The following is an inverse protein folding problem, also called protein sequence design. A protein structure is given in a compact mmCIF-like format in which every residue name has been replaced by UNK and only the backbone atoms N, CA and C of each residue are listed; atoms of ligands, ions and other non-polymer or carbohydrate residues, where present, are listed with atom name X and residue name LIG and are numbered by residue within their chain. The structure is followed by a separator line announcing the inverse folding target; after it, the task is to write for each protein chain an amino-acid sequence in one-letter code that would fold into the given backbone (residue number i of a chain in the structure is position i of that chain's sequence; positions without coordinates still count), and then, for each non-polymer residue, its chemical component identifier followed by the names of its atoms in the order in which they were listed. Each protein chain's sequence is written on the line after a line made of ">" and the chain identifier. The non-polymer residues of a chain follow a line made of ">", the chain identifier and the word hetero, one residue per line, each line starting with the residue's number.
data_IF_558066044035
#
_entry.id   IF_558066044035
#
_cell.length_a   1.000
_cell.length_b   1.000
_cell.length_c   1.000
_cell.angle_alpha   90.00
_cell.angle_beta   90.00
_cell.angle_gamma   90.00
#
_symmetry.space_group_name_H-M   'P 1'
#
loop_
_entity.id
_entity.type
_entity.pdbx_description
1 polymer ?
#
# COMPACT_ATOMS: atom_id res chain seq x y z
N UNK A 1 -7.15 -15.10 18.26
CA UNK A 1 -6.27 -14.17 19.03
C UNK A 1 -6.43 -12.59 18.10
N UNK A 2 -6.41 -11.94 18.96
CA UNK A 2 -6.12 -10.01 18.46
C UNK A 2 -4.49 -9.94 19.23
N UNK A 3 -3.81 -9.48 17.95
CA UNK A 3 -2.35 -9.50 17.91
C UNK A 3 -2.63 -7.91 18.68
N UNK A 4 -1.82 -7.98 19.92
CA UNK A 4 -1.71 -6.38 20.39
C UNK A 4 -0.77 -5.76 19.54
N UNK A 5 -1.03 -4.09 19.52
CA UNK A 5 -0.16 -3.40 18.92
C UNK A 5 0.49 -2.62 19.99
N UNK A 6 2.15 -2.14 19.68
CA UNK A 6 2.23 -1.75 18.59
C UNK A 6 3.14 -3.39 18.53
N UNK A 7 3.10 -3.90 16.77
CA UNK A 7 4.39 -5.17 16.71
C UNK A 7 5.57 -4.25 16.86
N UNK A 8 6.47 -5.69 17.02
CA UNK A 8 8.12 -5.19 17.81
C UNK A 8 8.64 -4.82 16.42
N UNK A 9 9.69 -3.86 16.73
CA UNK A 9 10.47 -2.80 16.12
C UNK A 9 11.13 -3.65 14.93
N UNK A 10 11.35 -5.17 15.80
CA UNK A 10 12.44 -6.09 15.04
C UNK A 10 11.17 -6.87 13.30
N UNK A 11 9.98 -6.70 13.47
CA UNK A 11 9.47 -7.20 12.59
C UNK A 11 9.12 -8.40 12.02
N UNK A 12 9.34 -9.43 13.74
CA UNK A 12 8.90 -10.98 13.85
C UNK A 12 8.38 -10.96 14.68
N UNK A 13 7.45 -11.50 14.42
CA UNK A 13 6.16 -12.27 14.76
C UNK A 13 5.84 -12.29 16.23
N UNK A 14 5.02 -11.88 16.96
CA UNK A 14 4.28 -12.34 18.34
C UNK A 14 2.61 -12.58 17.84
N UNK A 15 2.21 -13.34 17.07
CA UNK A 15 0.89 -14.32 16.82
C UNK A 15 0.41 -13.69 15.04
N UNK A 16 1.31 -13.72 13.64
CA UNK A 16 1.06 -14.17 12.49
C UNK A 16 1.92 -14.98 11.87
N UNK A 17 2.11 -16.09 12.03
CA UNK A 17 2.57 -17.35 11.36
C UNK A 17 3.07 -16.93 9.96
N UNK A 18 4.17 -17.09 9.11
CA UNK A 18 4.20 -17.26 8.00
C UNK A 18 4.25 -15.33 7.49
N UNK A 19 3.70 -14.08 8.56
CA UNK A 19 4.20 -13.20 8.08
C UNK A 19 5.38 -12.05 8.81
N UNK A 20 6.09 -11.23 7.94
CA UNK A 20 6.99 -10.41 7.93
C UNK A 20 6.63 -8.86 7.98
N UNK A 21 6.39 -8.53 9.37
CA UNK A 21 5.81 -6.69 9.36
C UNK A 21 7.06 -6.44 9.96
N UNK A 22 7.32 -4.65 9.31
CA UNK A 22 7.92 -3.69 9.94
C UNK A 22 7.60 -2.64 9.60
N UNK A 23 6.70 -2.10 11.14
CA UNK A 23 5.72 -1.11 11.32
C UNK A 23 6.52 0.00 11.90
N UNK A 24 6.62 1.45 11.74
CA UNK A 24 7.14 2.46 11.91
C UNK A 24 6.04 3.57 11.93
N UNK A 25 5.53 4.26 13.63
CA UNK A 25 4.31 4.73 13.63
C UNK A 25 5.07 6.26 13.05
N UNK A 26 6.08 6.46 13.24
CA UNK A 26 6.46 7.90 13.05
C UNK A 26 7.64 8.48 12.00
N UNK A 27 7.80 7.23 10.85
CA UNK A 27 8.72 7.44 9.75
C UNK A 27 8.95 8.97 9.07
N UNK A 28 7.92 9.71 9.23
CA UNK A 28 8.07 10.90 8.53
C UNK A 28 7.59 11.16 10.47
N UNK A 29 8.31 12.83 10.43
CA UNK A 29 7.99 13.46 11.11
C UNK A 29 6.69 14.07 10.98
N UNK A 30 5.92 15.14 11.71
CA UNK A 30 4.96 15.85 11.57
C UNK A 30 4.69 16.78 10.51
N UNK A 31 5.97 17.62 10.59
CA UNK A 31 5.96 19.12 9.75
C UNK A 31 6.53 17.50 8.06
N UNK A 32 6.94 16.81 7.90
CA UNK A 32 7.54 16.62 6.68
C UNK A 32 5.78 15.67 5.74
N UNK A 33 5.54 15.44 6.73
CA UNK A 33 4.30 14.35 6.40
C UNK A 33 3.21 15.29 5.98
N UNK A 34 2.64 16.54 6.85
CA UNK A 34 1.90 17.02 6.46
C UNK A 34 2.25 18.16 4.70
N UNK A 35 3.71 18.53 4.83
CA UNK A 35 3.62 19.57 3.35
C UNK A 35 3.85 18.17 2.68
N UNK A 36 4.17 16.93 2.92
CA UNK A 36 4.44 15.47 1.27
C UNK A 36 2.98 15.49 1.48
N UNK A 37 1.65 15.23 2.25
CA UNK A 37 -0.12 15.04 1.72
C UNK A 37 -0.70 16.51 1.47
N UNK A 38 -0.37 17.29 1.69
CA UNK A 38 -0.45 18.80 1.04
C UNK A 38 0.08 18.98 -0.61
N UNK A 39 1.42 18.47 -0.90
CA UNK A 39 1.97 18.70 -2.23
C UNK A 39 1.54 17.38 -2.97
N UNK A 40 0.84 16.27 -2.43
CA UNK A 40 -0.09 15.23 -3.29
C UNK A 40 -1.42 15.32 -3.46
N UNK A 41 -1.82 16.17 -2.67
CA UNK A 41 -3.64 15.95 -2.93
C UNK A 41 -3.81 16.77 -4.16
N UNK A 42 -3.21 17.85 -4.26
CA UNK A 42 -3.57 18.34 -5.05
C UNK A 42 -2.60 18.32 -6.58
N UNK A 43 -1.74 17.42 -6.86
CA UNK A 43 -0.51 17.56 -8.01
C UNK A 43 -0.71 16.24 -8.41
N UNK A 44 -1.36 15.17 -7.53
CA UNK A 44 -1.60 13.76 -8.42
C UNK A 44 -2.19 13.97 -8.81
N UNK A 45 -2.37 13.29 -10.15
CA UNK A 45 -3.64 12.87 -11.00
C UNK A 45 -4.57 11.77 -11.02
N UNK A 46 -5.40 12.20 -9.91
CA UNK A 46 -6.24 11.02 -9.11
C UNK A 46 -7.46 11.14 -10.10
N UNK A 47 -7.50 9.63 -10.44
CA UNK A 47 -8.66 8.98 -11.29
C UNK A 47 -9.30 8.11 -10.29
N UNK A 48 -10.48 7.58 -10.99
CA UNK A 48 -11.28 6.50 -10.09
C UNK A 48 -10.76 5.04 -11.29
N UNK A 49 -10.54 4.49 -11.06
CA UNK A 49 -10.09 2.89 -11.40
C UNK A 49 -11.02 2.01 -11.30
N UNK A 50 -11.22 1.50 -12.76
CA UNK A 50 -12.33 0.77 -13.25
C UNK A 50 -11.87 -0.70 -12.88
N UNK A 51 -12.82 -1.67 -11.58
CA UNK A 51 -12.50 -3.16 -11.20
C UNK A 51 -13.46 -4.19 -12.02
N UNK A 52 -12.97 -4.87 -12.53
CA UNK A 52 -14.39 -5.55 -12.75
C UNK A 52 -14.21 -6.72 -11.65
N UNK A 53 -15.82 -6.82 -11.15
CA UNK A 53 -16.27 -7.93 -10.63
C UNK A 53 -17.36 -8.33 -11.12
N UNK A 54 -17.34 -9.99 -10.83
CA UNK A 54 -18.38 -10.70 -11.40
C UNK A 54 -19.08 -10.52 -12.81
N UNK A 55 -18.09 -10.12 -13.62
CA UNK A 55 -18.08 -10.02 -15.66
C UNK A 55 -18.49 -8.41 -15.44
N UNK A 56 -19.22 -7.54 -14.46
CA UNK A 56 -19.25 -6.20 -14.42
C UNK A 56 -18.21 -5.08 -14.41
N UNK A 57 -18.08 -3.98 -14.85
CA UNK A 57 -17.11 -2.63 -14.51
C UNK A 57 -17.95 -1.94 -13.43
N UNK A 58 -17.12 -2.01 -12.10
CA UNK A 58 -17.63 -1.28 -11.03
C UNK A 58 -16.44 -0.16 -10.92
N UNK A 59 -16.79 1.03 -10.61
CA UNK A 59 -15.97 2.03 -10.09
C UNK A 59 -15.26 1.95 -8.69
N UNK A 60 -14.01 1.70 -8.57
CA UNK A 60 -13.22 1.33 -7.23
C UNK A 60 -13.64 2.75 -6.14
N UNK A 61 -13.79 2.13 -4.75
CA UNK A 61 -14.51 3.00 -4.17
C UNK A 61 -13.51 3.94 -3.36
N UNK A 62 -12.47 4.53 -4.25
CA UNK A 62 -11.05 5.73 -4.29
C UNK A 62 -10.47 6.15 -5.32
N UNK A 63 -9.56 6.96 -5.15
CA UNK A 63 -8.82 7.14 -6.08
C UNK A 63 -7.83 7.26 -6.31
N UNK A 64 -6.55 7.03 -7.13
CA UNK A 64 -5.60 6.38 -7.30
C UNK A 64 -4.96 7.13 -8.69
N UNK A 65 -3.52 7.50 -8.28
CA UNK A 65 -2.67 7.29 -9.21
C UNK A 65 -1.13 6.89 -9.34
N UNK A 66 -1.19 6.22 -10.34
CA UNK A 66 0.13 5.05 -10.29
C UNK A 66 1.42 5.78 -11.09
N UNK A 67 2.34 5.92 -10.03
CA UNK A 67 3.86 6.23 -10.21
C UNK A 67 5.25 5.57 -10.73
N UNK A 68 5.92 5.63 -11.28
CA UNK A 68 6.48 4.43 -11.82
C UNK A 68 7.79 5.12 -13.40
N UNK A 69 8.78 4.34 -12.84
CA UNK A 69 9.87 4.09 -13.96
C UNK A 69 9.11 4.02 -15.18
N UNK A 70 9.62 4.87 -15.98
CA UNK A 70 9.30 4.61 -17.96
C UNK A 70 8.72 3.16 -18.07
N UNK A 71 9.90 2.39 -18.18
CA UNK A 71 10.44 0.67 -17.82
C UNK A 71 9.08 0.30 -17.07
N UNK A 72 8.41 0.28 -16.23
CA UNK A 72 7.60 0.26 -15.19
C UNK A 72 6.42 -0.44 -15.97
N UNK A 73 5.94 -0.76 -17.11
CA UNK A 73 4.60 -1.08 -18.00
C UNK A 73 3.96 -2.42 -17.20
N UNK A 74 2.95 -2.29 -16.99
CA UNK A 74 1.90 -3.07 -16.96
C UNK A 74 0.61 -3.06 -17.81
N UNK A 75 0.53 -4.53 -17.95
CA UNK A 75 -0.46 -4.94 -18.88
C UNK A 75 -2.02 -5.37 -17.90
N UNK A 76 -2.66 -4.64 -17.66
CA UNK A 76 -3.81 -5.37 -17.08
C UNK A 76 -4.88 -5.27 -18.16
N UNK A 77 -5.83 -6.21 -18.37
CA UNK A 77 -6.95 -7.06 -19.60
C UNK A 77 -6.65 -6.14 -20.65
N UNK A 78 -5.34 -6.77 -21.14
CA UNK A 78 -4.78 -6.35 -22.67
C UNK A 78 -4.63 -4.56 -23.11
N UNK A 79 -4.94 -3.75 -21.73
CA UNK A 79 -4.01 -2.21 -22.01
C UNK A 79 -3.34 -2.01 -21.28
N UNK A 80 -2.34 -1.32 -22.25
CA UNK A 80 -0.97 -0.99 -21.84
C UNK A 80 -0.90 -0.63 -20.33
N UNK A 81 -1.20 -0.08 -18.99
CA UNK A 81 -0.97 1.27 -18.28
C UNK A 81 0.37 1.62 -17.76
N UNK A 82 0.68 2.82 -18.45
CA UNK A 82 2.20 3.52 -18.20
C UNK A 82 2.04 4.26 -17.09
N UNK A 83 2.93 4.19 -16.63
CA UNK A 83 2.81 4.63 -14.98
C UNK A 83 3.10 6.06 -15.42
N UNK A 84 3.10 7.23 -14.33
CA UNK A 84 2.74 8.55 -14.70
C UNK A 84 4.59 8.58 -14.16
N UNK A 85 5.05 9.96 -14.69
CA UNK A 85 6.14 9.97 -14.19
C UNK A 85 6.67 10.25 -12.71
N UNK A 86 7.32 10.70 -11.66
CA UNK A 86 7.54 10.90 -10.87
C UNK A 86 7.81 11.77 -10.50
N UNK A 87 7.22 12.58 -9.40
CA UNK A 87 7.52 13.46 -8.88
C UNK A 87 8.71 13.55 -8.00
N UNK A 88 9.12 14.96 -7.34
CA UNK A 88 10.36 14.95 -6.56
C UNK A 88 9.93 14.83 -5.61
N UNK A 89 8.83 14.56 -4.35
CA UNK A 89 8.46 14.03 -3.31
C UNK A 89 8.51 12.91 -3.58
N UNK A 90 7.38 12.18 -4.38
CA UNK A 90 7.80 10.55 -4.23
C UNK A 90 8.94 10.14 -5.04
N UNK A 91 9.92 10.60 -5.60
CA UNK A 91 11.61 10.29 -6.23
C UNK A 91 12.09 9.89 -4.86
N UNK A 92 11.90 11.14 -3.77
CA UNK A 92 13.00 11.24 -2.46
C UNK A 92 12.66 10.33 -1.83
N UNK A 93 11.05 10.42 -1.33
CA UNK A 93 10.76 8.86 -0.68
C UNK A 93 11.12 7.59 -0.93
N UNK A 94 11.23 7.23 -2.29
CA UNK A 94 11.47 5.88 -3.01
C UNK A 94 13.16 5.68 -2.51
N UNK A 95 13.96 6.73 -3.08
CA UNK A 95 15.22 6.87 -2.80
C UNK A 95 15.53 6.41 -1.58
N UNK A 96 14.73 7.62 -0.27
CA UNK A 96 15.16 7.47 0.83
C UNK A 96 14.57 5.53 1.33
N UNK A 97 13.89 4.76 0.66
CA UNK A 97 13.08 3.69 1.02
C UNK A 97 14.28 2.76 0.71
N UNK A 98 14.63 2.54 -0.65
CA UNK A 98 15.62 1.88 -0.77
C UNK A 98 16.87 1.76 -0.10
N UNK A 99 16.97 3.08 0.13
CA UNK A 99 18.63 3.64 1.39
C UNK A 99 18.51 2.66 2.57
N UNK A 100 16.92 2.57 3.36
CA UNK A 100 16.53 2.23 4.89
C UNK A 100 16.25 0.56 4.37
N UNK A 101 15.63 0.17 3.13
CA UNK A 101 15.43 -1.42 2.98
C UNK A 101 16.66 -1.99 2.35
N UNK A 102 17.44 -1.44 1.55
CA UNK A 102 18.51 -2.48 1.26
C UNK A 102 18.07 -3.01 -0.48
N UNK A 103 16.79 -2.62 -0.71
CA UNK A 103 15.67 -3.59 -2.05
C UNK A 103 15.63 -1.95 -2.86
N UNK A 104 15.17 -2.18 -4.42
CA UNK A 104 14.85 -0.95 -5.12
C UNK A 104 13.35 -1.23 -5.46
N UNK A 105 13.12 -0.30 -5.67
CA UNK A 105 11.49 0.28 -6.31
C UNK A 105 11.19 0.88 -6.95
N UNK A 106 10.88 0.59 -8.32
CA UNK A 106 10.57 1.13 -9.70
C UNK A 106 8.59 1.64 -9.77
N UNK A 107 8.34 1.55 -8.78
CA UNK A 107 6.67 1.87 -8.71
C UNK A 107 6.11 1.75 -7.71
N UNK A 108 4.80 2.88 -7.73
CA UNK A 108 4.20 3.60 -6.39
C UNK A 108 2.86 3.37 -6.50
N UNK A 109 1.79 2.80 -6.16
CA UNK A 109 0.12 3.18 -6.24
C UNK A 109 0.18 3.79 -5.22
N UNK A 110 -0.22 5.34 -5.20
CA UNK A 110 -0.54 6.12 -4.81
C UNK A 110 -2.24 6.23 -4.36
N UNK A 111 -3.15 5.86 -3.48
CA UNK A 111 -4.40 5.41 -3.27
C UNK A 111 -4.62 6.73 -2.30
N UNK A 112 -5.92 7.46 -2.93
CA UNK A 112 -6.56 8.67 -1.82
C UNK A 112 -8.08 7.69 -1.98
N UNK A 113 -7.88 7.79 -0.29
CA UNK A 113 -9.45 7.45 0.51
C UNK A 113 -9.89 9.06 0.71
N UNK A 114 -11.71 9.77 0.16
CA UNK A 114 -11.59 10.62 0.76
C UNK A 114 -12.61 11.11 2.01
N UNK A 115 -12.91 9.96 2.24
CA UNK A 115 -13.42 10.06 3.87
C UNK A 115 -13.30 8.16 4.28
N UNK A 116 -14.32 8.31 5.10
CA UNK A 116 -14.07 6.44 5.93
C UNK A 116 -15.29 5.54 5.23
N UNK A 117 -16.30 6.46 4.02
CA UNK A 117 -16.90 5.87 3.01
C UNK A 117 -15.49 5.02 2.02
N UNK A 118 -14.83 5.43 1.71
CA UNK A 118 -13.52 4.77 0.76
C UNK A 118 -13.13 3.30 1.44
N UNK A 119 -12.60 2.58 0.38
CA UNK A 119 -12.36 1.30 1.07
C UNK A 119 -11.29 0.67 -0.05
N UNK A 120 -10.40 -0.41 0.91
CA UNK A 120 -10.08 -1.53 -0.47
C UNK A 120 -10.84 -3.20 0.14
N UNK A 121 -11.02 -3.85 -0.89
CA UNK A 121 -11.74 -4.85 -0.25
C UNK A 121 -10.32 -5.94 0.60
N UNK A 122 -10.41 -6.91 0.80
CA UNK A 122 -9.76 -8.33 0.76
C UNK A 122 -8.44 -8.23 -0.23
N UNK A 123 -7.45 -8.30 -0.52
CA UNK A 123 -6.53 -8.58 -1.50
C UNK A 123 -4.79 -9.12 -0.59
N UNK A 124 -4.43 -9.53 -1.81
CA UNK A 124 -2.86 -9.65 -1.26
C UNK A 124 -2.58 -8.92 -2.76
N UNK A 125 -0.54 -8.01 -2.40
CA UNK A 125 0.01 -7.84 -3.40
C UNK A 125 0.65 -9.00 -3.95
N UNK A 126 -0.09 -9.68 -4.71
CA UNK A 126 0.85 -11.45 -5.70
C UNK A 126 0.72 -10.95 -7.21
N UNK A 127 0.67 -10.16 -7.55
CA UNK A 127 0.45 -10.00 -9.05
C UNK A 127 2.19 -10.68 -9.49
N UNK A 128 1.95 -11.57 -10.76
CA UNK A 128 2.87 -12.06 -11.12
C UNK A 128 4.59 -11.65 -11.05
N UNK A 129 4.66 -10.19 -11.24
CA UNK A 129 5.41 -9.47 -11.57
C UNK A 129 6.37 -8.68 -11.04
N UNK A 130 5.73 -9.11 -9.63
CA UNK A 130 6.08 -8.44 -8.20
C UNK A 130 7.16 -9.66 -7.87
N UNK A 131 7.04 -10.70 -8.38
CA UNK A 131 7.48 -11.77 -7.37
C UNK A 131 7.11 -12.64 -6.47
N UNK A 132 7.67 -13.70 -5.76
CA UNK A 132 6.97 -15.05 -4.99
C UNK A 132 7.20 -14.33 -3.78
N UNK A 133 8.21 -13.13 -2.99
CA UNK A 133 8.26 -12.84 -1.78
C UNK A 133 8.48 -10.90 -2.26
N UNK A 134 7.39 -10.53 -2.87
CA UNK A 134 7.80 -8.78 -2.78
C UNK A 134 8.03 -8.24 -1.11
N UNK A 135 8.93 -7.08 -1.51
CA UNK A 135 9.12 -5.99 -0.79
C UNK A 135 8.16 -5.12 -0.86
N UNK A 136 7.22 -4.50 0.24
CA UNK A 136 6.20 -3.49 -0.08
C UNK A 136 5.99 -2.84 0.70
N UNK A 137 6.52 -1.33 0.58
CA UNK A 137 6.32 -0.25 1.59
C UNK A 137 5.21 0.93 1.65
N UNK A 138 4.57 0.87 2.55
CA UNK A 138 3.40 1.17 2.52
C UNK A 138 3.88 2.19 3.30
N UNK A 139 3.40 3.54 2.94
CA UNK A 139 3.28 5.22 3.73
C UNK A 139 2.05 5.52 3.78
N UNK A 140 1.32 6.30 4.61
CA UNK A 140 0.38 6.48 5.36
C UNK A 140 0.49 8.27 5.58
N UNK A 141 -0.31 8.86 5.19
CA UNK A 141 -0.79 10.57 5.42
C UNK A 141 -2.36 10.68 5.57
N UNK A 142 -2.34 11.71 5.94
CA UNK A 142 -3.59 12.18 6.56
C UNK A 142 -4.48 11.10 7.47
N UNK A 143 -5.69 11.27 7.28
CA UNK A 143 -6.25 10.18 8.56
C UNK A 143 -6.23 9.18 8.54
N UNK A 144 -5.94 8.76 9.87
CA UNK A 144 -5.56 7.26 10.40
C UNK A 144 -6.82 6.35 10.33
N UNK A 145 -6.53 4.78 9.69
CA UNK A 145 -7.07 4.04 9.48
C UNK A 145 -6.39 2.25 9.66
N UNK A 146 -7.69 1.92 10.11
CA UNK A 146 -7.78 0.64 10.90
C UNK A 146 -6.72 -0.51 9.44
N UNK A 147 -6.18 -0.86 9.04
CA UNK A 147 -5.64 -1.64 8.23
C UNK A 147 -6.13 -3.31 9.06
N UNK A 148 -6.43 -4.34 8.15
CA UNK A 148 -6.64 -5.63 8.62
C UNK A 148 -5.86 -6.70 7.88
N UNK A 149 -5.29 -8.03 8.19
CA UNK A 149 -4.87 -8.82 7.44
C UNK A 149 -5.48 -10.03 8.50
N UNK A 150 -5.62 -11.21 7.55
CA UNK A 150 -6.71 -12.36 7.82
C UNK A 150 -5.75 -13.60 7.25
N UNK A 151 -5.09 -14.40 7.75
CA UNK A 151 -4.50 -15.60 7.19
C UNK A 151 -5.83 -16.26 6.13
N UNK A 152 -4.96 -16.94 5.12
CA UNK A 152 -5.79 -17.25 3.73
C UNK A 152 -6.15 -18.17 3.81
N UNK A 153 -5.82 -19.56 5.36
CA UNK A 153 -6.54 -20.90 5.49
C UNK A 153 -7.52 -20.35 6.76
N UNK A 154 -6.91 -19.99 7.82
CA UNK A 154 -6.65 -19.82 8.79
C UNK A 154 -7.91 -18.95 9.40
N UNK A 155 -9.06 -18.89 9.70
CA UNK A 155 -10.18 -18.06 9.50
C UNK A 155 -9.75 -17.02 11.08
N UNK A 156 -9.46 -17.75 11.96
CA UNK A 156 -9.27 -17.21 13.19
C UNK A 156 -8.00 -16.29 13.71
N UNK A 157 -7.37 -16.12 12.54
CA UNK A 157 -5.78 -15.76 12.35
C UNK A 157 -6.10 -14.74 11.61
N UNK A 158 -6.37 -13.46 12.55
CA UNK A 158 -6.37 -12.27 11.96
C UNK A 158 -6.08 -10.97 13.17
N UNK A 159 -5.83 -10.32 12.17
CA UNK A 159 -4.80 -8.84 12.90
C UNK A 159 -5.63 -7.84 12.53
N UNK A 160 -5.26 -6.16 12.95
CA UNK A 160 -5.28 -5.50 13.04
C UNK A 160 -4.07 -4.66 13.27
N UNK A 161 -3.45 -3.39 12.34
CA UNK A 161 -2.99 -2.36 12.73
C UNK A 161 -3.61 -1.11 12.73
N UNK A 162 -3.30 -0.08 13.45
CA UNK A 162 -4.11 1.67 12.70
C UNK A 162 -2.66 2.16 12.61
N UNK A 163 -2.69 2.68 11.16
CA UNK A 163 -1.78 3.65 10.41
C UNK A 163 -2.59 4.94 10.57
N UNK A 164 -1.22 5.54 11.43
CA UNK A 164 -1.58 6.86 11.30
C UNK A 164 -0.74 7.91 10.79
N UNK A 165 -1.13 9.42 10.48
CA UNK A 165 -0.15 9.90 10.00
C UNK A 165 1.18 9.88 9.36
N UNK A 166 1.99 10.12 8.57
CA UNK A 166 3.74 9.49 8.59
C UNK A 166 4.40 8.21 8.74
N UNK A 167 3.33 7.25 9.09
CA UNK A 167 3.45 5.76 9.33
C UNK A 167 4.43 5.15 8.20
N UNK A 168 5.03 4.54 8.17
CA UNK A 168 5.46 3.48 6.89
C UNK A 168 5.14 1.77 7.62
N UNK A 169 4.43 0.82 6.83
CA UNK A 169 4.50 -0.31 7.12
C UNK A 169 5.39 -1.02 5.90
N UNK A 170 6.23 -1.89 6.23
CA UNK A 170 6.80 -3.02 5.37
C UNK A 170 6.39 -4.36 5.30
N UNK A 171 5.57 -4.75 4.72
CA UNK A 171 5.57 -6.27 4.19
C UNK A 171 5.95 -7.13 3.33
N UNK A 172 6.95 -7.84 4.02
CA UNK A 172 8.00 -8.67 3.05
C UNK A 172 7.58 -10.90 3.36
N UNK A 173 8.48 -11.02 2.73
CA UNK A 173 8.63 -12.59 2.68
C UNK A 173 7.60 -13.20 2.13
N UNK A 174 6.65 -13.87 3.07
CA UNK A 174 5.52 -14.80 2.98
C UNK A 174 4.05 -13.79 3.06
N UNK A 175 4.43 -12.90 3.35
CA UNK A 175 3.26 -12.30 3.86
C UNK A 175 2.19 -12.17 2.89
N UNK A 176 2.59 -11.77 1.62
CA UNK A 176 1.19 -12.18 0.45
C UNK A 176 0.82 -12.92 -0.34
N UNK A 177 1.68 -14.51 0.34
CA UNK A 177 1.30 -15.36 -0.02
C UNK A 177 0.32 -16.03 1.11
N UNK A 178 0.55 -15.88 2.47
CA UNK A 178 -0.37 -16.44 3.30
C UNK A 178 -1.02 -15.77 3.74
N UNK A 179 -1.04 -14.54 3.62
CA UNK A 179 -2.55 -13.29 4.42
C UNK A 179 -2.58 -12.33 2.99
N UNK A 180 -4.18 -12.36 3.49
CA UNK A 180 -5.01 -11.04 2.56
C UNK A 180 -5.13 -9.69 3.72
N UNK A 181 -5.11 -8.78 3.04
CA UNK A 181 -5.45 -7.93 3.93
C UNK A 181 -6.27 -6.64 2.97
N UNK A 182 -7.02 -5.66 4.15
CA UNK A 182 -8.07 -5.17 3.84
C UNK A 182 -7.95 -3.24 4.59
N UNK A 183 -8.56 -2.80 3.80
CA UNK A 183 -8.79 -1.14 4.28
C UNK A 183 -10.71 -1.30 4.76
N UNK A 184 -11.34 -1.36 5.22
CA UNK A 184 -12.59 -1.32 5.36
C UNK A 184 -13.35 -0.07 5.58
N UNK A 185 -14.30 0.01 5.39
CA UNK A 185 -15.40 1.47 5.08
C UNK A 185 -15.35 1.49 6.74
N UNK A 186 -15.98 3.29 7.31
CA UNK A 186 -15.93 3.26 8.41
C UNK A 186 -17.24 4.38 8.57
N UNK A 187 -17.72 4.09 9.86
CA UNK A 187 -19.19 5.14 9.88
C UNK A 187 -18.47 6.74 10.39
N UNK A 188 -16.50 6.59 11.16
CA UNK A 188 -16.24 7.34 11.75
C UNK A 188 -16.06 8.90 10.56
N UNK A 189 -16.35 9.83 11.09
CA UNK A 189 -16.42 11.39 10.29
C UNK A 189 -14.41 11.13 10.24
N UNK A 190 -13.76 11.14 8.99
CA UNK A 190 -12.78 11.22 8.89
C UNK A 190 -12.44 12.05 7.76
N UNK A 191 -11.24 12.81 7.98
CA UNK A 191 -10.63 13.44 7.06
C UNK A 191 -9.95 12.63 5.14
N UNK A 192 -9.57 13.65 4.71
CA UNK A 192 -8.92 12.31 3.55
C UNK A 192 -7.55 11.60 4.11
N UNK A 193 -7.49 10.82 3.64
CA UNK A 193 -5.77 9.64 3.82
C UNK A 193 -5.54 9.12 2.25
N UNK A 194 -3.88 9.53 1.85
CA UNK A 194 -3.49 9.36 1.11
C UNK A 194 -2.51 7.97 1.51
N UNK A 195 -2.30 6.78 0.55
CA UNK A 195 -1.54 5.57 0.81
C UNK A 195 -0.32 5.30 -0.62
N UNK A 196 0.73 5.28 0.05
CA UNK A 196 1.32 5.53 -0.78
C UNK A 196 1.98 3.59 -0.73
N UNK A 197 1.98 2.89 -2.29
CA UNK A 197 2.31 1.43 -1.87
C UNK A 197 3.52 1.22 -2.98
N UNK A 198 4.69 1.36 -2.62
CA UNK A 198 6.20 1.02 -2.92
C UNK A 198 6.49 -0.18 -3.39
N UNK A 199 6.57 -0.51 -4.52
CA UNK A 199 6.61 -2.24 -5.08
C UNK A 199 8.02 -2.25 -6.20
N UNK A 200 8.74 -3.28 -6.60
CA UNK A 200 9.46 -3.18 -7.41
C UNK A 200 8.85 -4.27 -8.22
N UNK A 201 8.73 -4.19 -9.66
CA UNK A 201 8.11 -4.70 -11.03
C UNK A 201 9.54 -5.47 -11.47
N UNK A 202 9.68 -6.61 -11.34
CA UNK A 202 10.28 -7.08 -12.62
C UNK A 202 9.76 -7.09 -14.02
N UNK A 203 10.74 -6.41 -14.76
CA UNK A 203 10.62 -5.96 -16.31
C UNK A 203 10.90 -7.46 -16.79
N UNK A 204 11.47 -9.14 -16.36
CA UNK A 204 11.76 -10.03 -16.83
C UNK A 204 10.56 -11.36 -16.66
N UNK A 205 9.49 -10.67 -16.18
CA UNK A 205 8.33 -11.18 -15.09
C UNK A 205 6.93 -10.65 -16.34
N UNK A 206 7.00 -9.80 -17.15
CA UNK A 206 5.97 -9.54 -17.96
C UNK A 206 6.14 -10.22 -19.02
N UNK A 207 4.75 -11.13 -19.17
CA UNK A 207 3.93 -11.76 -19.80
C UNK A 207 3.31 -11.23 -21.07
#
# INVERSE_FOLDING_TARGET
>A
MTIPLPLPADGVDAGLPGATLRFQPDWLTGDAADRLFDDLIDALPWSVHRIRLFGREVDSPRLSAWIGDADAVYRYSGTAFTPHAWTDALSALRLRLQAELGVPFNSVLANLYRDGRDAMGWHSDDEPELGPQPVIASVSLGAARRFLLKHRKEATMRAAIELPHGSLLVMSGDTQRVYRHALPRTTRLLGPRINLTFRYVDPARRR
#
